data_IF_294082294715
#
_entry.id   IF_294082294715
#
_cell.length_a   1.000
_cell.length_b   1.000
_cell.length_c   1.000
_cell.angle_alpha   90.00
_cell.angle_beta   90.00
_cell.angle_gamma   90.00
#
_symmetry.space_group_name_H-M   'P 1'
#
loop_
_entity.id
_entity.type
_entity.pdbx_description
1 polymer ?
#
# COMPACT_ATOMS: atom_id res chain seq x y z
N UNK A 1 -29.59 4.71 -0.06
CA UNK A 1 -28.04 3.56 0.07
C UNK A 1 -27.27 4.46 -0.78
N UNK A 2 -26.80 5.35 0.32
CA UNK A 2 -25.21 6.31 0.54
C UNK A 2 -24.06 5.76 -0.52
N UNK A 3 -23.85 5.89 -1.52
CA UNK A 3 -23.02 5.74 -2.35
C UNK A 3 -21.57 6.77 -1.14
N UNK A 4 -20.63 5.31 -0.78
CA UNK A 4 -19.49 5.31 -0.56
C UNK A 4 -18.38 6.26 -1.46
N UNK A 5 -18.19 7.74 -1.70
CA UNK A 5 -17.50 8.09 -2.50
C UNK A 5 -15.69 7.68 -2.55
N UNK A 6 -15.23 7.45 -3.28
CA UNK A 6 -14.03 6.81 -3.33
C UNK A 6 -12.99 8.07 -2.46
N UNK A 7 -11.46 8.00 -1.94
CA UNK A 7 -11.56 8.93 -1.01
C UNK A 7 -9.87 8.74 -0.99
N UNK A 8 -9.20 9.70 -1.26
CA UNK A 8 -7.84 9.74 -1.17
C UNK A 8 -7.72 10.13 0.63
N UNK A 9 -6.26 9.47 1.35
CA UNK A 9 -6.33 9.75 2.41
C UNK A 9 -4.64 9.90 2.77
N UNK A 10 -4.55 11.17 2.94
CA UNK A 10 -2.96 11.78 2.88
C UNK A 10 -2.44 12.37 4.45
N UNK A 11 -1.19 12.46 5.09
CA UNK A 11 -1.08 12.47 6.24
C UNK A 11 -0.05 13.81 5.73
N UNK A 12 0.03 14.77 6.78
CA UNK A 12 1.00 15.88 6.88
C UNK A 12 1.79 15.57 8.03
N UNK A 13 3.55 15.95 8.10
CA UNK A 13 4.21 15.22 9.00
C UNK A 13 5.32 16.60 9.52
N UNK A 14 5.19 16.94 10.61
CA UNK A 14 6.97 17.48 11.01
C UNK A 14 7.59 16.63 12.26
N UNK A 15 8.57 16.27 11.66
CA UNK A 15 10.16 15.71 12.46
C UNK A 15 10.61 14.01 12.01
N UNK A 16 11.21 13.66 12.09
CA UNK A 16 12.77 13.11 12.14
C UNK A 16 13.06 11.88 11.96
N UNK A 17 14.13 11.92 10.85
CA UNK A 17 14.59 10.51 10.58
C UNK A 17 15.78 9.82 11.80
N UNK A 18 15.55 9.34 12.62
CA UNK A 18 15.85 8.74 13.63
C UNK A 18 16.04 7.74 14.07
N UNK A 19 15.14 6.43 13.89
CA UNK A 19 14.42 5.70 14.71
C UNK A 19 14.67 4.21 14.16
N UNK A 20 14.73 3.90 13.03
CA UNK A 20 15.74 2.81 12.10
C UNK A 20 15.90 1.91 13.01
N UNK A 21 17.43 2.63 13.36
CA UNK A 21 18.89 1.77 13.73
C UNK A 21 18.67 1.11 14.74
N UNK A 22 17.42 0.60 15.92
CA UNK A 22 17.56 0.08 17.04
C UNK A 22 16.00 -0.54 17.07
N UNK A 23 15.55 -0.91 16.05
CA UNK A 23 14.55 -1.82 16.38
C UNK A 23 14.87 -3.70 16.43
N UNK A 24 15.02 -3.88 17.19
CA UNK A 24 14.91 -5.43 17.57
C UNK A 24 13.41 -5.37 18.06
N UNK A 25 12.52 -5.35 17.24
CA UNK A 25 11.30 -5.91 17.49
C UNK A 25 9.61 -5.14 16.88
N UNK A 26 10.77 -5.31 15.49
CA UNK A 26 9.09 -4.71 14.57
C UNK A 26 8.42 -5.56 14.27
N UNK A 27 7.15 -5.78 14.44
CA UNK A 27 5.94 -6.25 14.46
C UNK A 27 5.64 -6.28 12.71
N UNK A 28 5.54 -7.67 12.02
CA UNK A 28 4.81 -7.21 10.92
C UNK A 28 3.54 -7.25 10.84
N UNK A 29 2.22 -6.53 9.94
CA UNK A 29 1.14 -6.40 10.42
C UNK A 29 0.34 -8.03 9.83
N UNK A 30 -0.79 -8.45 10.77
CA UNK A 30 -0.62 -9.78 10.32
C UNK A 30 -1.96 -9.84 9.10
N UNK A 31 -2.19 -11.02 8.93
CA UNK A 31 -3.33 -11.32 7.84
C UNK A 31 -4.44 -10.78 8.22
N UNK A 32 -5.29 -10.92 9.46
CA UNK A 32 -6.38 -9.82 9.86
C UNK A 32 -6.15 -8.58 10.06
N UNK A 33 -5.07 -7.77 9.34
CA UNK A 33 -5.37 -6.70 9.52
C UNK A 33 -5.72 -6.27 8.29
N UNK A 34 -5.28 -6.65 7.20
CA UNK A 34 -6.34 -6.96 5.91
C UNK A 34 -7.21 -7.29 5.39
N UNK A 35 -7.39 -8.72 6.06
CA UNK A 35 -8.93 -8.62 6.61
C UNK A 35 -10.05 -8.11 7.05
N UNK A 36 -10.44 -6.59 6.54
CA UNK A 36 -10.95 -5.77 6.88
C UNK A 36 -11.56 -4.65 6.15
N UNK A 37 -12.89 -3.83 6.67
CA UNK A 37 -13.03 -2.82 5.45
C UNK A 37 -12.02 -2.23 4.68
N UNK A 38 -12.01 -1.77 3.60
CA UNK A 38 -11.40 -1.17 2.73
C UNK A 38 -10.63 0.02 3.29
N UNK A 39 -11.62 1.04 3.09
CA UNK A 39 -11.57 2.46 4.15
C UNK A 39 -10.88 2.42 5.80
N UNK A 40 -10.83 1.38 6.22
CA UNK A 40 -10.38 1.54 7.23
C UNK A 40 -8.95 0.83 7.35
N UNK A 41 -9.11 -0.35 6.78
CA UNK A 41 -7.47 -0.50 6.17
C UNK A 41 -6.78 0.93 5.63
N UNK A 42 -7.26 1.09 4.71
CA UNK A 42 -6.31 2.69 4.19
C UNK A 42 -5.54 3.51 5.34
N UNK A 43 -6.75 3.92 6.28
CA UNK A 43 -6.32 5.00 7.15
C UNK A 43 -5.59 4.15 7.71
N UNK A 44 -5.59 3.30 7.94
CA UNK A 44 -4.86 2.53 9.47
C UNK A 44 -3.15 2.33 8.32
N UNK A 45 -3.12 2.27 7.24
CA UNK A 45 -2.02 1.88 6.61
C UNK A 45 -1.45 3.26 6.48
N UNK A 46 -1.29 3.95 6.67
CA UNK A 46 -0.92 5.56 7.15
C UNK A 46 -0.07 5.77 7.78
N UNK A 47 1.01 6.28 8.01
CA UNK A 47 2.18 6.17 9.36
C UNK A 47 2.77 4.66 9.17
N UNK A 48 2.08 3.19 8.47
CA UNK A 48 2.90 2.01 8.56
C UNK A 48 4.26 2.24 7.57
N UNK A 49 5.12 1.05 7.91
CA UNK A 49 6.47 1.33 6.56
C UNK A 49 6.19 -0.10 6.17
N UNK A 50 6.75 -0.03 4.68
CA UNK A 50 6.59 -1.22 3.75
C UNK A 50 8.09 -1.09 3.64
N UNK A 51 8.78 -2.43 4.11
CA UNK A 51 9.72 -2.94 3.79
C UNK A 51 9.91 -3.54 2.58
N UNK A 52 11.07 -3.74 1.52
CA UNK A 52 11.11 -4.35 0.68
C UNK A 52 12.59 -4.70 0.49
N UNK A 53 12.91 -6.05 0.87
CA UNK A 53 14.65 -6.52 0.53
C UNK A 53 14.98 -7.27 -0.52
N UNK A 54 15.85 -6.79 -1.60
CA UNK A 54 15.92 -7.22 -2.65
C UNK A 54 17.57 -7.06 -2.82
N UNK A 55 18.44 -8.16 -3.23
CA UNK A 55 19.68 -7.87 -3.74
C UNK A 55 20.56 -7.48 -2.71
N UNK A 56 20.75 -8.14 -1.35
CA UNK A 56 21.04 -7.60 -0.12
C UNK A 56 20.70 -6.15 0.43
N UNK A 57 19.96 -5.45 -0.01
CA UNK A 57 19.52 -4.20 0.45
C UNK A 57 17.89 -4.09 0.75
N UNK A 58 17.99 -3.55 2.00
CA UNK A 58 16.71 -3.10 2.39
C UNK A 58 16.38 -1.61 2.60
N UNK A 59 15.14 -1.53 1.55
CA UNK A 59 14.59 -0.22 1.14
C UNK A 59 13.03 -0.56 2.44
N UNK A 60 13.21 1.14 3.16
CA UNK A 60 11.97 1.23 3.63
C UNK A 60 11.68 2.66 3.42
N UNK A 61 10.20 2.87 3.32
CA UNK A 61 9.06 3.82 3.13
C UNK A 61 8.21 4.33 3.85
N UNK A 62 7.82 4.86 4.54
CA UNK A 62 6.74 5.29 5.54
C UNK A 62 5.56 5.46 4.26
N UNK A 63 4.32 4.76 4.45
CA UNK A 63 3.39 5.35 3.94
C UNK A 63 2.50 6.65 4.31
N UNK A 64 2.60 7.56 3.46
CA UNK A 64 2.03 8.89 3.62
C UNK A 64 0.54 9.46 2.86
N UNK A 65 0.36 8.38 1.39
CA UNK A 65 -0.77 8.71 0.90
C UNK A 65 -1.20 7.38 0.45
N UNK A 66 -2.47 7.45 0.50
CA UNK A 66 -3.20 6.19 -0.49
C UNK A 66 -4.45 6.53 -0.96
N UNK A 67 -4.92 5.69 -1.69
CA UNK A 67 -6.55 5.38 -1.90
C UNK A 67 -7.04 4.26 -2.02
N UNK A 68 -8.17 4.04 -1.47
CA UNK A 68 -9.26 2.94 -1.24
C UNK A 68 -10.21 2.45 -3.14
N UNK A 69 -10.27 1.64 -3.14
CA UNK A 69 -11.05 0.77 -4.32
C UNK A 69 -11.80 0.35 -3.61
N UNK A 70 -12.96 -0.04 -3.80
CA UNK A 70 -14.24 -1.02 -2.64
C UNK A 70 -14.76 -2.07 -3.12
N UNK A 71 -13.74 -2.73 -4.64
CA UNK A 71 -14.37 -3.90 -4.81
C UNK A 71 -15.36 -3.30 -6.28
N UNK A 72 -15.84 -4.66 -7.06
CA UNK A 72 -16.70 -4.63 -8.45
C UNK A 72 -17.44 -3.49 -8.45
N UNK A 73 -18.84 -2.96 -7.89
CA UNK A 73 -19.53 -1.42 -7.37
C UNK A 73 -18.54 -0.39 -7.41
N UNK A 74 -16.91 -0.34 -7.24
CA UNK A 74 -16.63 0.70 -7.84
C UNK A 74 -16.24 1.04 -8.85
N UNK A 75 -16.92 1.91 -9.74
CA UNK A 75 -16.65 1.96 -11.14
C UNK A 75 -15.13 2.13 -11.71
N UNK A 76 -14.31 3.06 -10.57
CA UNK A 76 -13.23 3.38 -11.06
C UNK A 76 -12.03 2.54 -10.65
N UNK A 77 -12.48 1.14 -9.49
CA UNK A 77 -11.83 -0.07 -9.67
C UNK A 77 -11.16 -0.66 -10.76
N UNK A 78 -10.22 -1.21 -11.03
CA UNK A 78 -9.82 -2.44 -12.10
C UNK A 78 -11.09 -3.91 -11.62
N UNK A 79 -11.05 -3.66 -10.91
CA UNK A 79 -12.47 -5.42 -10.46
C UNK A 79 -13.41 -4.72 -10.93
N UNK A 80 -14.41 -3.48 -11.14
CA UNK A 80 -15.66 -3.33 -11.85
C UNK A 80 -15.65 -3.88 -12.97
N UNK A 81 -14.89 -4.67 -13.47
CA UNK A 81 -14.52 -5.49 -15.36
C UNK A 81 -15.04 -6.55 -14.76
N UNK A 82 -15.12 -7.21 -13.59
CA UNK A 82 -14.92 -8.70 -13.03
C UNK A 82 -13.40 -9.18 -13.09
N UNK A 83 -13.41 -10.64 -12.68
CA UNK A 83 -11.93 -11.34 -12.81
C UNK A 83 -11.74 -11.59 -14.23
N UNK A 84 -10.54 -10.64 -14.22
CA UNK A 84 -9.60 -11.26 -15.72
C UNK A 84 -7.91 -11.34 -15.07
N UNK A 85 -7.12 -12.19 -15.79
CA UNK A 85 -5.97 -12.47 -15.86
C UNK A 85 -5.10 -11.11 -15.44
N UNK A 86 -5.50 -10.07 -15.15
CA UNK A 86 -4.43 -8.97 -14.71
C UNK A 86 -5.14 -8.63 -12.98
N UNK A 87 -6.35 -8.78 -13.23
CA UNK A 87 -7.32 -8.61 -12.09
C UNK A 87 -7.63 -9.79 -10.94
N UNK A 88 -6.88 -10.39 -11.29
CA UNK A 88 -7.55 -11.92 -10.47
C UNK A 88 -6.73 -12.31 -9.02
N UNK A 89 -5.56 -11.34 -9.12
CA UNK A 89 -5.04 -11.49 -7.39
C UNK A 89 -5.55 -10.29 -6.88
N UNK A 90 -6.64 -9.39 -7.53
CA UNK A 90 -7.57 -8.73 -6.50
C UNK A 90 -8.53 -9.20 -5.60
N UNK A 91 -8.85 -10.78 -6.41
CA UNK A 91 -9.94 -11.31 -5.79
C UNK A 91 -9.37 -12.32 -5.09
N UNK A 92 -8.38 -12.37 -4.82
CA UNK A 92 -7.33 -13.23 -4.05
C UNK A 92 -7.41 -12.86 -2.88
N UNK A 93 -6.51 -13.86 -1.36
CA UNK A 93 -6.74 -13.42 -0.15
C UNK A 93 -6.25 -12.05 0.30
N UNK A 94 -6.66 -11.63 0.87
CA UNK A 94 -6.37 -9.89 1.82
C UNK A 94 -4.54 -10.16 2.15
N UNK A 95 -4.14 -8.92 1.71
CA UNK A 95 -2.79 -8.91 2.55
C UNK A 95 -1.49 -9.43 1.09
N UNK A 96 -2.37 -9.49 -0.09
CA UNK A 96 -1.02 -9.42 -1.36
C UNK A 96 -1.25 -8.77 -1.99
N UNK A 97 0.41 -8.14 -2.39
CA UNK A 97 0.62 -7.29 -3.25
C UNK A 97 -0.08 -7.31 -4.72
N UNK A 98 -1.17 -6.48 -5.07
CA UNK A 98 -1.29 -6.61 -6.58
C UNK A 98 -0.34 -5.41 -7.23
N UNK A 99 0.40 -5.40 -7.89
CA UNK A 99 1.73 -4.84 -8.88
C UNK A 99 0.81 -4.90 -10.33
N UNK A 100 0.94 -3.64 -11.09
CA UNK A 100 0.18 -3.62 -12.30
C UNK A 100 1.60 -2.75 -13.24
N UNK A 101 1.12 -2.73 -14.54
CA UNK A 101 1.76 -1.76 -15.03
C UNK A 101 0.81 -0.31 -15.71
N UNK A 102 1.39 0.77 -15.20
CA UNK A 102 0.80 2.01 -16.30
C UNK A 102 1.28 2.55 -17.02
N UNK A 103 1.12 2.62 -18.27
CA UNK A 103 1.45 3.46 -19.65
C UNK A 103 2.62 2.97 -19.94
N UNK A 104 3.25 1.35 -19.71
CA UNK A 104 4.23 0.86 -20.40
C UNK A 104 5.10 0.67 -19.47
N UNK A 105 5.54 1.74 -18.42
CA UNK A 105 6.59 2.47 -17.87
C UNK A 105 6.49 2.93 -16.19
N UNK A 106 5.76 2.19 -15.89
CA UNK A 106 5.34 2.94 -14.46
C UNK A 106 4.35 1.75 -13.93
N UNK A 107 5.24 1.08 -12.62
CA UNK A 107 4.23 0.31 -11.99
C UNK A 107 3.67 0.88 -10.89
N UNK A 108 2.42 0.34 -10.41
CA UNK A 108 1.65 0.64 -9.16
C UNK A 108 1.29 -0.81 -8.37
N UNK A 109 1.77 -0.41 -6.83
CA UNK A 109 1.50 -1.05 -6.03
C UNK A 109 0.20 -1.04 -5.09
N UNK A 110 -0.64 -2.47 -5.28
CA UNK A 110 -1.59 -1.92 -4.06
C UNK A 110 -1.61 -3.43 -3.13
N UNK A 111 -2.07 -2.96 -1.93
CA UNK A 111 -2.74 -3.97 -0.86
C UNK A 111 -3.98 -4.56 -1.29
N UNK A 112 -4.12 -5.37 -1.55
CA UNK A 112 -5.52 -6.31 -1.25
C UNK A 112 -5.94 -6.62 -0.02
N UNK A 113 -7.30 -6.14 0.17
CA UNK A 113 -8.11 -5.90 1.06
C UNK A 113 -9.21 -6.94 1.40
N UNK A 114 -9.76 -6.70 2.34
CA UNK A 114 -11.44 -7.96 2.71
C UNK A 114 -11.10 -9.27 2.76
N UNK A 115 -11.79 -10.21 2.66
CA UNK A 115 -12.05 -11.27 2.46
C UNK A 115 -12.04 -12.00 0.99
N UNK A 116 -11.23 -12.93 0.18
CA UNK A 116 -11.05 -13.75 -0.75
C UNK A 116 -12.31 -13.41 -1.70
N UNK A 117 -12.04 -13.49 -2.82
CA UNK A 117 -13.88 -13.16 -3.72
C UNK A 117 -14.20 -11.47 -3.39
N UNK A 118 -13.86 -10.77 -2.65
CA UNK A 118 -14.33 -9.44 -2.62
C UNK A 118 -13.70 -8.59 -3.47
N UNK A 119 -12.55 -8.42 -4.00
CA UNK A 119 -11.90 -8.01 -4.98
C UNK A 119 -11.77 -6.37 -5.08
N UNK A 120 -11.23 -6.10 -3.59
CA UNK A 120 -10.96 -4.57 -2.99
C UNK A 120 -9.07 -4.39 -2.68
N UNK A 121 -9.37 -3.01 -2.67
CA UNK A 121 -7.73 -2.79 -2.58
C UNK A 121 -7.53 -1.18 -2.48
N UNK A 122 -6.14 -1.26 -1.78
CA UNK A 122 -5.45 -0.30 -1.06
C UNK A 122 -4.38 0.07 -2.03
N UNK A 123 -4.48 1.18 -3.03
CA UNK A 123 -3.60 2.14 -3.93
C UNK A 123 -2.26 2.87 -2.58
N UNK A 124 -1.33 2.36 -2.85
CA UNK A 124 0.17 3.32 -2.31
C UNK A 124 0.07 3.97 -3.58
N UNK A 125 0.60 5.72 -2.64
CA UNK A 125 0.35 6.57 -3.54
C UNK A 125 1.46 7.62 -3.62
N UNK A 126 1.88 7.90 -1.89
CA UNK A 126 3.47 8.38 -1.73
C UNK A 126 4.08 7.64 -0.83
N UNK A 127 5.31 7.59 -0.39
CA UNK A 127 6.08 6.98 0.85
C UNK A 127 6.78 8.46 1.20
N UNK A 128 7.14 8.01 2.46
CA UNK A 128 8.21 9.27 2.95
C UNK A 128 9.76 8.21 2.95
N UNK A 129 10.49 8.51 2.49
CA UNK A 129 11.85 8.00 2.60
C UNK A 129 12.38 7.14 3.95
N UNK A 130 12.66 6.45 4.66
CA UNK A 130 13.37 6.08 5.81
C UNK A 130 14.36 5.39 5.74
N UNK A 131 14.68 4.21 4.89
CA UNK A 131 16.43 3.88 4.19
C UNK A 131 16.16 3.55 3.22
N UNK A 132 17.31 3.54 2.68
CA UNK A 132 18.05 3.11 1.30
C UNK A 132 17.14 3.07 0.05
N UNK A 133 15.93 4.75 0.23
CA UNK A 133 15.05 5.35 -0.90
C UNK A 133 16.25 6.42 -1.65
N UNK A 134 16.42 6.45 -3.03
CA UNK A 134 16.99 7.32 -3.49
C UNK A 134 15.87 8.17 -4.51
N UNK A 135 15.66 9.47 -4.73
CA UNK A 135 14.46 9.91 -5.75
C UNK A 135 13.47 10.27 -4.98
N UNK A 136 12.55 10.64 -6.07
CA UNK A 136 11.38 10.96 -5.68
C UNK A 136 10.09 9.83 -5.21
N UNK A 137 9.46 9.96 -4.22
CA UNK A 137 8.42 8.66 -3.66
C UNK A 137 7.45 9.53 -3.81
N UNK A 138 6.86 10.42 -4.27
CA UNK A 138 5.26 11.23 -4.21
C UNK A 138 5.03 10.99 -5.64
N UNK A 139 3.68 9.98 -5.85
CA UNK A 139 3.69 9.42 -6.76
C UNK A 139 3.63 7.51 -6.94
N UNK A 140 2.71 7.12 -7.50
CA UNK A 140 2.33 5.80 -7.12
C UNK A 140 3.64 4.66 -8.18
N UNK A 141 3.90 5.68 -9.25
CA UNK A 141 5.03 5.07 -9.85
C UNK A 141 6.72 5.79 -9.58
N UNK A 142 6.72 6.61 -8.83
CA UNK A 142 7.94 7.21 -8.19
C UNK A 142 8.21 6.29 -7.07
N UNK A 143 7.45 6.12 -6.15
CA UNK A 143 7.51 4.93 -5.15
C UNK A 143 8.01 3.41 -5.46
N UNK A 144 6.88 2.54 -6.15
CA UNK A 144 7.33 1.55 -6.91
C UNK A 144 8.66 1.54 -7.48
N UNK A 145 9.62 2.70 -7.88
CA UNK A 145 11.08 2.95 -8.69
C UNK A 145 12.07 3.01 -7.68
N UNK A 146 11.38 3.65 -6.52
CA UNK A 146 12.55 3.65 -5.11
C UNK A 146 12.52 2.73 -4.36
N UNK A 147 11.12 2.16 -4.01
CA UNK A 147 11.69 0.82 -3.62
C UNK A 147 11.94 -0.65 -4.36
N UNK A 148 11.87 -0.27 -5.61
CA UNK A 148 12.80 -1.28 -6.31
C UNK A 148 11.42 -2.59 -7.15
N UNK A 149 10.15 -1.95 -6.54
CA UNK A 149 8.49 -2.60 -6.91
C UNK A 149 8.78 -2.49 -8.13
N UNK A 150 8.37 -4.14 -9.06
CA UNK A 150 7.98 -4.41 -10.34
C UNK A 150 7.17 -5.61 -10.20
N UNK A 151 6.72 -6.21 -11.54
CA UNK A 151 5.44 -7.28 -11.62
C UNK A 151 5.94 -8.11 -11.34
N UNK A 152 7.68 -8.66 -10.71
CA UNK A 152 7.86 -10.11 -9.92
C UNK A 152 7.00 -9.82 -8.68
N UNK A 153 6.71 -8.80 -8.33
CA UNK A 153 5.84 -8.43 -6.80
C UNK A 153 4.44 -8.86 -6.95
N UNK A 154 3.91 -9.12 -8.40
CA UNK A 154 2.50 -8.92 -8.17
C UNK A 154 1.69 -10.34 -7.61
N UNK A 155 1.17 -10.49 -6.33
CA UNK A 155 0.71 -11.79 -6.24
C UNK A 155 1.41 -11.90 -4.80
N UNK A 156 2.50 -11.40 -4.56
CA UNK A 156 3.31 -11.79 -3.53
C UNK A 156 2.96 -11.89 -2.46
N UNK A 157 2.81 -12.21 -1.28
CA UNK A 157 2.30 -12.00 -0.08
C UNK A 157 3.11 -11.17 0.94
N UNK A 158 2.19 -10.06 1.63
CA UNK A 158 3.08 -8.97 2.43
C UNK A 158 3.19 -9.74 4.02
N UNK A 159 3.38 -11.24 3.92
CA UNK A 159 3.52 -11.54 5.23
C UNK A 159 5.33 -12.12 5.30
N UNK A 160 5.45 -12.23 3.63
CA UNK A 160 6.86 -12.91 3.45
C UNK A 160 7.71 -11.88 4.23
N UNK A 161 9.13 -12.43 4.44
CA UNK A 161 10.10 -12.07 5.08
C UNK A 161 11.20 -10.89 4.09
N UNK A 162 11.12 -11.08 3.00
CA UNK A 162 11.46 -10.18 2.05
C UNK A 162 10.79 -8.79 1.46
N UNK A 163 9.18 -8.66 1.55
CA UNK A 163 8.06 -7.36 0.89
C UNK A 163 7.39 -7.60 2.20
N UNK A 164 6.82 -6.83 2.83
CA UNK A 164 5.83 -6.71 4.01
C UNK A 164 5.55 -5.21 4.41
N UNK A 165 4.43 -5.22 5.27
CA UNK A 165 4.39 -3.98 6.16
C UNK A 165 4.44 -3.79 7.59
N UNK A 166 4.67 -3.27 8.28
CA UNK A 166 4.96 -3.68 9.81
C UNK A 166 4.55 -2.05 10.33
N UNK A 167 4.23 -1.93 11.85
CA UNK A 167 3.89 -1.14 12.50
C UNK A 167 4.94 -0.26 13.55
N UNK A 168 5.57 0.67 12.97
CA UNK A 168 6.48 1.34 13.57
C UNK A 168 6.47 0.97 15.06
N UNK A 169 7.62 1.33 15.86
CA UNK A 169 7.65 0.77 17.12
C UNK A 169 7.10 2.47 17.80
N UNK A 170 7.07 3.41 17.48
CA UNK A 170 6.34 4.70 17.90
C UNK A 170 5.38 5.16 17.41
N UNK A 171 4.07 5.60 18.40
CA UNK A 171 2.95 5.58 18.20
C UNK A 171 2.75 7.47 17.74
N UNK A 172 2.77 7.51 16.30
CA UNK A 172 3.02 9.14 16.11
C UNK A 172 1.51 9.01 15.69
N UNK A 173 0.93 10.80 16.28
CA UNK A 173 -0.39 11.14 15.94
C UNK A 173 -0.48 11.46 14.94
N UNK A 174 -1.27 10.97 14.13
CA UNK A 174 -1.68 11.26 12.25
C UNK A 174 -2.57 12.29 12.48
N UNK A 175 -2.68 13.48 11.60
CA UNK A 175 -4.03 13.94 11.00
C UNK A 175 -4.07 13.12 9.82
N UNK A 176 -5.22 13.10 9.34
CA UNK A 176 -6.10 12.43 8.17
C UNK A 176 -6.49 13.53 7.21
N UNK A 177 -6.31 13.21 6.01
CA UNK A 177 -6.99 14.40 5.28
C UNK A 177 -7.40 13.45 4.41
N UNK A 178 -8.81 13.53 4.35
CA UNK A 178 -10.17 13.24 2.71
C UNK A 178 -10.38 13.37 2.08
N UNK A 179 -9.91 13.39 0.72
CA UNK A 179 -10.15 14.23 -0.30
C UNK A 179 -10.69 13.17 -1.59
N UNK A 180 -11.71 13.45 -2.52
CA UNK A 180 -11.97 12.87 -3.50
C UNK A 180 -11.06 12.40 -4.58
N UNK A 181 -10.52 11.01 -4.88
CA UNK A 181 -9.99 10.50 -5.74
C UNK A 181 -9.49 11.18 -7.16
N UNK A 182 -8.57 11.27 -7.64
CA UNK A 182 -7.95 11.79 -8.92
C UNK A 182 -8.19 10.85 -10.19
N UNK A 183 -9.01 10.65 -10.56
CA UNK A 183 -9.39 10.19 -11.83
C UNK A 183 -10.60 9.43 -12.26
#
# INVERSE_FOLDING_TARGET
LATKRPIILRTFWLLSNREFAQSSGVQKLPRTFYDRDTICVAQELLGKWLVHKAGGVERVGKIVEVEAYLGEHDLAAHSSKGRTERTKIMFGPPGHAYVYLIYGMHHCMNVVTERDGHASAVLLRAIEPVKNLAGRTQGPGLLCRALGIDRCLNGHDLLSDDFFIVEPNVAEKISIVKRPRIG
#
